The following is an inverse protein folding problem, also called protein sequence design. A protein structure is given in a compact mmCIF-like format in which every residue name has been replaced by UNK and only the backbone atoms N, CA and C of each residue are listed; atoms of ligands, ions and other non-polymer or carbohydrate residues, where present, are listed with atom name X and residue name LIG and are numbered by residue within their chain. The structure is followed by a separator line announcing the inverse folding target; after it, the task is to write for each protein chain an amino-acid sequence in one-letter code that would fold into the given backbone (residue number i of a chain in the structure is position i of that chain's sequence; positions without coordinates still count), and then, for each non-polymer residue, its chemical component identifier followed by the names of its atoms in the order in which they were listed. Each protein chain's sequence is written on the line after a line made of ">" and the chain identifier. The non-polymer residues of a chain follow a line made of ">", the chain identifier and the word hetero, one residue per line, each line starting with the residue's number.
data_IF_535163842460
#
_entry.id   IF_535163842460
#
_cell.length_a   1.000
_cell.length_b   1.000
_cell.length_c   1.000
_cell.angle_alpha   90.00
_cell.angle_beta   90.00
_cell.angle_gamma   90.00
#
_symmetry.space_group_name_H-M   'P 1'
#
loop_
_entity.id
_entity.type
_entity.pdbx_description
1 polymer ?
#
# COMPACT_ATOMS: atom_id res chain seq x y z
N UNK A 1 -6.41 20.33 -8.76
CA UNK A 1 -7.05 20.17 -8.00
C UNK A 1 -8.10 20.30 -7.05
N UNK A 2 -8.00 21.53 -6.63
CA UNK A 2 -9.29 22.37 -5.96
C UNK A 2 -9.68 23.02 -6.37
N UNK A 3 -10.08 23.23 -7.96
CA UNK A 3 -10.92 23.73 -8.74
C UNK A 3 -12.11 22.34 -9.24
N UNK A 4 -10.80 21.27 -9.59
CA UNK A 4 -11.84 20.01 -9.66
C UNK A 4 -13.39 20.05 -8.09
N UNK A 5 -12.55 19.88 -7.38
CA UNK A 5 -13.63 19.90 -6.32
C UNK A 5 -14.20 20.68 -6.06
N UNK A 6 -14.40 21.60 -6.45
CA UNK A 6 -15.46 22.87 -6.65
C UNK A 6 -16.60 22.23 -7.68
N UNK A 7 -15.91 22.46 -8.60
CA UNK A 7 -16.86 21.56 -10.02
C UNK A 7 -17.70 20.36 -9.37
N UNK A 8 -17.31 19.70 -8.90
CA UNK A 8 -17.73 18.10 -8.58
C UNK A 8 -18.48 19.14 -7.24
N UNK A 9 -18.01 19.54 -6.10
CA UNK A 9 -19.57 19.85 -5.35
C UNK A 9 -20.60 20.66 -5.91
N UNK A 10 -20.34 21.40 -6.47
CA UNK A 10 -21.25 22.31 -7.25
C UNK A 10 -22.21 21.63 -8.78
N UNK A 11 -21.62 20.80 -9.28
CA UNK A 11 -22.72 19.89 -10.12
C UNK A 11 -23.18 18.84 -9.48
N UNK A 12 -22.92 18.70 -8.28
CA UNK A 12 -23.73 17.49 -7.80
C UNK A 12 -24.93 17.49 -7.01
N UNK A 13 -26.60 16.44 -7.43
CA UNK A 13 -27.33 17.32 -7.17
C UNK A 13 -27.80 17.03 -5.56
N UNK A 14 -27.10 16.33 -4.95
CA UNK A 14 -27.65 16.17 -3.75
C UNK A 14 -26.67 16.87 -2.66
N UNK A 15 -26.21 17.60 -3.10
CA UNK A 15 -25.20 19.10 -2.39
C UNK A 15 -25.78 20.05 -2.28
N UNK A 16 -25.58 20.92 -0.83
CA UNK A 16 -26.87 21.81 -0.70
C UNK A 16 -26.03 23.09 -1.19
N UNK A 17 -26.68 24.22 -1.78
CA UNK A 17 -25.78 25.24 -2.08
C UNK A 17 -25.81 26.35 -0.72
N UNK A 18 -26.89 26.10 0.37
CA UNK A 18 -26.86 26.80 1.78
C UNK A 18 -26.81 25.88 2.66
N UNK A 19 -26.35 25.30 3.86
CA UNK A 19 -24.40 26.12 3.48
C UNK A 19 -23.64 25.48 2.35
N UNK A 20 -23.00 26.37 1.81
CA UNK A 20 -22.34 26.44 1.13
C UNK A 20 -20.79 25.72 0.94
N UNK A 21 -20.37 24.98 0.14
CA UNK A 21 -19.41 23.79 0.31
C UNK A 21 -18.48 24.39 0.66
N UNK A 22 -17.33 24.26 1.57
CA UNK A 22 -16.20 24.44 2.13
C UNK A 22 -14.86 23.65 1.55
N UNK A 23 -14.30 24.37 0.70
CA UNK A 23 -12.84 23.68 0.08
C UNK A 23 -11.87 24.73 0.29
N UNK A 24 -10.93 24.06 0.94
CA UNK A 24 -9.21 24.83 0.98
C UNK A 24 -8.06 23.81 1.41
N UNK A 25 -7.38 24.50 1.11
CA UNK A 25 -6.12 23.25 1.26
C UNK A 25 -5.66 23.28 2.81
N UNK A 26 -5.85 21.97 3.08
CA UNK A 26 -5.16 21.99 4.99
C UNK A 26 -3.87 22.34 4.77
N UNK A 27 -3.05 20.68 5.65
CA UNK A 27 -1.80 20.90 6.02
C UNK A 27 -0.59 20.29 4.31
N UNK A 28 0.16 20.72 4.77
CA UNK A 28 0.90 20.02 3.45
C UNK A 28 1.93 18.86 4.57
N UNK A 29 1.78 18.00 4.16
CA UNK A 29 2.33 16.39 5.49
C UNK A 29 3.74 16.22 3.90
N UNK A 30 4.13 15.19 4.32
CA UNK A 30 5.61 14.61 3.97
C UNK A 30 5.43 14.30 2.67
N UNK A 31 4.60 13.97 2.30
CA UNK A 31 4.43 13.24 0.93
C UNK A 31 3.17 13.80 -0.20
N UNK A 32 2.36 14.64 0.84
CA UNK A 32 0.68 14.73 -0.03
C UNK A 32 0.80 16.24 0.50
N UNK A 33 -0.62 16.41 -0.43
CA UNK A 33 -0.97 17.54 0.35
C UNK A 33 -2.43 17.23 0.91
N UNK A 34 -3.16 17.59 1.84
CA UNK A 34 -4.05 17.40 2.79
C UNK A 34 -5.13 18.51 2.17
N UNK A 35 -6.36 18.55 1.45
CA UNK A 35 -7.27 19.11 1.31
C UNK A 35 -8.71 18.82 2.12
N UNK A 36 -9.08 20.00 2.95
CA UNK A 36 -10.41 19.68 3.21
C UNK A 36 -11.48 20.14 1.86
N UNK A 37 -12.59 19.18 2.24
CA UNK A 37 -13.49 18.80 1.67
C UNK A 37 -15.09 18.94 2.20
N UNK A 38 -15.47 19.96 2.39
CA UNK A 38 -16.82 19.48 3.44
C UNK A 38 -18.07 20.24 2.35
N UNK A 39 -19.00 19.23 1.96
CA UNK A 39 -20.31 19.26 0.95
C UNK A 39 -20.96 19.00 1.91
N UNK A 40 -22.23 19.74 2.25
CA UNK A 40 -23.87 19.83 2.84
C UNK A 40 -24.36 18.86 2.37
N UNK A 41 -25.10 17.66 2.77
CA UNK A 41 -25.67 17.02 2.06
C UNK A 41 -27.55 16.72 3.20
N UNK A 42 -28.55 16.59 2.72
CA UNK A 42 -29.89 15.83 3.31
C UNK A 42 -28.79 14.58 4.35
N UNK A 43 -29.71 14.16 5.17
CA UNK A 43 -29.20 13.44 5.86
C UNK A 43 -29.43 12.04 5.78
N UNK A 44 -30.87 11.76 5.09
CA UNK A 44 -31.13 10.54 4.16
C UNK A 44 -30.06 10.18 2.89
N UNK A 45 -29.27 11.11 2.42
CA UNK A 45 -28.93 11.13 1.13
C UNK A 45 -27.45 10.71 1.46
N UNK A 46 -26.80 11.34 2.23
CA UNK A 46 -25.83 11.10 3.31
C UNK A 46 -25.01 10.33 2.54
N UNK A 47 -24.86 9.00 2.88
CA UNK A 47 -24.10 7.94 2.40
C UNK A 47 -24.22 7.75 0.67
N UNK A 48 -25.41 7.87 0.20
CA UNK A 48 -25.47 7.95 -1.34
C UNK A 48 -24.64 9.07 -1.87
N UNK A 49 -24.57 10.05 -1.22
CA UNK A 49 -23.81 11.23 -1.72
C UNK A 49 -22.32 11.49 -1.32
N UNK A 50 -22.24 10.40 -0.23
CA UNK A 50 -20.70 10.52 0.53
C UNK A 50 -20.32 9.55 -0.58
N UNK A 51 -20.50 8.76 -1.05
CA UNK A 51 -19.97 7.26 -2.32
C UNK A 51 -20.02 7.95 -3.49
N UNK A 52 -20.75 8.54 -4.03
CA UNK A 52 -20.88 9.06 -5.60
C UNK A 52 -20.03 9.97 -5.63
N UNK A 53 -19.83 10.73 -5.04
CA UNK A 53 -18.89 12.15 -4.63
C UNK A 53 -17.54 11.58 -4.71
N UNK A 54 -17.28 10.48 -3.72
CA UNK A 54 -16.07 9.84 -3.58
C UNK A 54 -15.26 9.06 -4.97
N UNK A 55 -16.31 8.51 -5.55
CA UNK A 55 -16.10 7.65 -7.09
C UNK A 55 -15.89 8.76 -7.94
N UNK A 56 -16.56 9.99 -8.39
CA UNK A 56 -16.23 11.05 -8.85
C UNK A 56 -15.36 11.70 -8.91
N UNK A 57 -14.94 12.09 -7.63
CA UNK A 57 -13.34 12.38 -7.08
C UNK A 57 -12.21 11.78 -7.89
N UNK A 58 -12.22 10.46 -7.70
CA UNK A 58 -11.08 9.32 -8.24
C UNK A 58 -11.20 8.87 -9.46
N UNK A 59 -12.49 9.18 -10.24
CA UNK A 59 -12.71 9.32 -11.75
C UNK A 59 -11.89 10.63 -12.47
N UNK A 60 -12.05 11.61 -11.95
CA UNK A 60 -11.96 12.99 -12.56
C UNK A 60 -10.06 13.00 -12.53
N UNK A 61 -9.40 13.17 -10.86
CA UNK A 61 -8.49 12.46 -10.43
C UNK A 61 -7.44 11.88 -11.32
N UNK A 62 -7.79 10.72 -11.93
CA UNK A 62 -7.36 9.93 -12.88
C UNK A 62 -7.48 10.99 -14.05
N UNK A 63 -8.56 11.23 -14.51
CA UNK A 63 -8.16 11.86 -15.93
C UNK A 63 -7.47 13.25 -15.99
N UNK A 64 -7.61 13.78 -14.80
CA UNK A 64 -6.65 15.24 -15.08
C UNK A 64 -5.20 15.34 -14.72
N UNK A 65 -4.96 13.47 -14.81
CA UNK A 65 -3.28 13.97 -14.22
C UNK A 65 -2.98 13.84 -12.75
N UNK A 66 -4.10 13.87 -11.46
CA UNK A 66 -3.68 13.95 -10.52
C UNK A 66 -3.51 12.76 -10.01
N UNK A 67 -1.98 12.20 -9.48
CA UNK A 67 -1.94 11.36 -9.05
C UNK A 67 -1.85 11.46 -7.28
N UNK A 68 -2.40 10.53 -6.58
CA UNK A 68 -2.96 10.34 -5.02
C UNK A 68 -1.41 9.46 -4.48
N UNK A 69 -0.32 10.10 -4.11
CA UNK A 69 0.86 9.98 -3.43
C UNK A 69 0.79 8.73 -2.42
N UNK A 70 1.70 7.58 -3.07
CA UNK A 70 2.28 6.38 -1.71
C UNK A 70 3.58 6.75 -0.99
N UNK A 71 3.10 6.35 0.32
CA UNK A 71 4.17 6.75 1.06
C UNK A 71 6.09 5.96 0.41
N UNK A 72 6.82 6.22 -0.53
CA UNK A 72 7.72 6.66 -0.47
C UNK A 72 9.02 5.85 0.57
N UNK A 73 9.11 4.46 0.75
CA UNK A 73 10.15 4.42 1.52
C UNK A 73 11.93 3.60 1.05
N UNK A 74 12.40 4.76 0.93
CA UNK A 74 14.27 4.52 0.18
C UNK A 74 14.62 3.72 1.25
N UNK A 75 15.26 2.62 0.86
CA UNK A 75 16.17 1.71 1.78
C UNK A 75 17.38 2.10 1.02
N UNK A 76 18.53 2.05 1.96
CA UNK A 76 19.80 2.43 1.34
C UNK A 76 20.43 0.78 2.12
N UNK A 77 21.22 0.60 0.95
CA UNK A 77 21.76 -1.03 1.25
C UNK A 77 23.62 -0.68 1.36
N UNK A 78 24.16 -1.17 2.67
CA UNK A 78 25.30 -0.58 2.65
C UNK A 78 26.31 -1.87 2.14
N UNK A 79 27.22 -1.96 1.40
CA UNK A 79 27.82 -2.33 0.75
C UNK A 79 28.32 -3.88 2.28
N UNK A 80 28.45 -3.09 3.67
CA UNK A 80 28.85 -4.31 4.74
C UNK A 80 27.95 -5.69 4.65
N UNK A 81 26.18 -5.04 4.67
CA UNK A 81 25.18 -6.20 4.22
C UNK A 81 25.12 -7.11 3.06
N UNK A 82 25.53 -6.28 1.84
CA UNK A 82 25.91 -7.21 0.66
C UNK A 82 26.28 -8.47 0.70
N UNK A 83 27.14 -9.11 1.68
CA UNK A 83 28.19 -9.74 1.60
C UNK A 83 28.22 -10.99 2.82
N UNK A 84 26.92 -10.96 3.77
CA UNK A 84 26.70 -11.81 4.28
C UNK A 84 25.97 -12.64 4.34
N UNK A 85 25.07 -13.11 3.36
CA UNK A 85 23.87 -13.95 3.05
C UNK A 85 23.80 -14.43 1.88
N UNK A 86 24.83 -15.40 1.19
CA UNK A 86 24.82 -16.22 0.32
C UNK A 86 25.37 -17.78 0.73
N UNK A 87 25.45 -18.10 0.97
CA UNK A 87 26.23 -19.79 1.20
C UNK A 87 26.15 -20.20 -0.26
N UNK A 88 27.38 -20.35 -0.64
CA UNK A 88 27.73 -21.02 -2.23
C UNK A 88 27.11 -22.20 -2.54
N UNK A 89 26.13 -22.57 -3.31
CA UNK A 89 25.71 -23.77 -3.11
C UNK A 89 26.77 -24.53 -4.25
N UNK A 90 27.52 -25.75 -3.66
CA UNK A 90 28.07 -26.43 -3.58
C UNK A 90 29.23 -26.79 -5.12
N UNK A 91 30.18 -27.00 -5.13
CA UNK A 91 30.86 -27.22 -5.86
C UNK A 91 31.65 -28.50 -5.51
N UNK A 92 31.32 -29.71 -5.84
CA UNK A 92 31.77 -31.30 -5.84
C UNK A 92 32.39 -31.67 -4.54
N UNK A 93 31.43 -32.50 -3.17
CA UNK A 93 31.41 -33.72 -2.59
C UNK A 93 31.00 -34.84 -3.19
N UNK A 94 31.78 -36.06 -3.22
CA UNK A 94 31.55 -37.15 -3.80
C UNK A 94 30.47 -37.94 -2.78
N UNK A 95 29.22 -38.32 -3.74
CA UNK A 95 28.40 -39.13 -2.85
C UNK A 95 28.80 -40.44 -2.99
N UNK A 96 29.48 -41.02 -2.04
CA UNK A 96 29.97 -42.60 -1.76
C UNK A 96 29.12 -43.05 -0.79
N UNK A 97 28.16 -43.76 -1.09
CA UNK A 97 27.04 -44.46 -0.23
C UNK A 97 28.16 -45.44 0.57
N UNK A 98 27.22 -45.32 1.63
CA UNK A 98 27.41 -46.01 3.31
C UNK A 98 27.64 -47.53 2.97
N UNK A 99 28.95 -48.29 3.40
CA UNK A 99 28.83 -49.77 3.24
C UNK A 99 27.41 -50.24 4.06
N UNK A 100 27.00 -51.42 4.22
CA UNK A 100 26.13 -52.38 4.70
C UNK A 100 26.46 -52.28 6.31
N UNK A 101 26.67 -52.32 7.48
CA UNK A 101 26.99 -52.47 8.67
C UNK A 101 26.01 -54.00 8.38
N UNK A 102 26.41 -55.61 8.43
CA UNK A 102 26.39 -56.65 8.53
C UNK A 102 27.73 -56.98 9.54
N UNK A 103 27.12 -56.92 11.11
CA UNK A 103 27.97 -57.97 11.90
C UNK A 103 27.26 -57.88 13.44
N UNK A 104 26.85 -59.29 13.80
CA UNK A 104 26.56 -59.55 15.24
C UNK A 104 28.22 -60.03 15.30
N UNK A 105 28.32 -59.99 16.68
CA UNK A 105 29.18 -61.29 17.19
C UNK A 105 28.30 -61.06 18.66
N UNK A 106 28.59 -62.54 18.95
CA UNK A 106 27.57 -63.66 20.48
C UNK A 106 28.39 -62.88 21.46
N UNK A 107 27.86 -62.90 22.90
CA UNK A 107 27.41 -63.67 23.97
C UNK A 107 29.08 -64.14 24.56
N UNK A 108 29.18 -63.54 25.94
CA UNK A 108 29.27 -65.00 27.25
C UNK A 108 28.89 -64.33 28.33
N UNK A 109 27.98 -64.80 29.49
CA UNK A 109 27.84 -65.63 30.83
C UNK A 109 28.80 -65.32 31.52
N UNK A 110 28.24 -64.74 33.22
CA UNK A 110 28.51 -65.22 34.34
C UNK A 110 27.92 -64.34 34.89
#
# INVERSE_FOLDING_TARGET
>A
ALQVLKEIANSHPLVLEDPAPWIDTGELAEYAVNIWFMAYTKKEDYWTAYCDISRIIKERFEQEGIVIPLPRQEIYISEAMAKQDLPRAGSHGQITNPKPHSSFPNGKTA
#
